data_IF_125543302918
#
_entry.id   IF_125543302918
#
_cell.length_a   1.000
_cell.length_b   1.000
_cell.length_c   1.000
_cell.angle_alpha   90.00
_cell.angle_beta   90.00
_cell.angle_gamma   90.00
#
_symmetry.space_group_name_H-M   'P 1'
#
loop_
_entity.id
_entity.type
_entity.pdbx_description
1 polymer ?
#
# COMPACT_ATOMS: atom_id res chain seq x y z
N UNK A 1 -20.01 21.58 -15.01
CA UNK A 1 -18.95 22.41 -15.41
C UNK A 1 -17.56 21.94 -15.80
N UNK A 2 -17.33 21.91 -16.50
CA UNK A 2 -15.88 21.24 -16.99
C UNK A 2 -14.65 22.10 -16.99
N UNK A 3 -13.63 21.86 -15.83
CA UNK A 3 -12.80 22.48 -15.87
C UNK A 3 -11.72 22.27 -16.78
N UNK A 4 -11.58 23.17 -17.96
CA UNK A 4 -10.51 22.84 -18.90
C UNK A 4 -9.10 22.42 -18.24
N UNK A 5 -8.38 21.61 -18.58
CA UNK A 5 -7.11 21.33 -18.28
C UNK A 5 -6.03 22.40 -18.89
N UNK A 6 -5.46 22.87 -17.85
CA UNK A 6 -4.47 24.25 -17.73
C UNK A 6 -3.45 24.28 -19.33
N UNK A 7 -3.70 24.14 -20.15
CA UNK A 7 -2.89 24.37 -21.45
C UNK A 7 -1.62 25.27 -21.00
N UNK A 8 -1.08 25.88 -19.87
CA UNK A 8 -0.13 26.82 -19.38
C UNK A 8 1.13 25.77 -19.38
N UNK A 9 0.55 24.95 -19.00
CA UNK A 9 2.02 24.00 -18.32
C UNK A 9 2.69 23.12 -19.87
N UNK A 10 1.89 23.15 -21.04
CA UNK A 10 2.32 22.44 -22.19
C UNK A 10 3.10 23.83 -23.20
N UNK A 11 2.29 24.78 -23.04
CA UNK A 11 2.91 25.94 -23.23
C UNK A 11 4.58 26.74 -23.00
N UNK A 12 4.93 26.20 -21.69
CA UNK A 12 6.11 26.08 -21.07
C UNK A 12 7.54 25.34 -21.77
N UNK A 13 7.22 24.19 -22.26
CA UNK A 13 7.63 23.29 -23.04
C UNK A 13 7.60 23.49 -24.36
N UNK A 14 6.90 24.01 -25.40
CA UNK A 14 7.10 24.51 -26.79
C UNK A 14 7.51 25.16 -26.73
N UNK A 15 8.37 26.48 -25.54
CA UNK A 15 9.02 27.54 -26.08
C UNK A 15 10.79 27.43 -25.93
N UNK A 16 11.20 26.08 -25.68
CA UNK A 16 12.09 25.77 -24.93
C UNK A 16 13.34 25.46 -26.81
N UNK A 17 14.09 26.27 -26.52
CA UNK A 17 15.13 25.91 -28.50
C UNK A 17 15.22 24.76 -27.63
N UNK A 18 16.15 24.02 -27.05
CA UNK A 18 16.95 23.02 -26.58
C UNK A 18 16.54 21.60 -26.93
N UNK A 19 14.84 21.48 -26.91
CA UNK A 19 13.81 20.64 -27.16
C UNK A 19 13.78 20.09 -28.35
N UNK A 20 14.93 20.16 -29.67
CA UNK A 20 14.94 19.87 -30.50
C UNK A 20 15.52 17.94 -30.29
N UNK A 21 15.13 17.19 -30.83
CA UNK A 21 15.09 16.10 -30.61
C UNK A 21 16.75 15.66 -31.44
N UNK A 22 17.33 15.19 -30.84
CA UNK A 22 18.47 15.24 -31.82
C UNK A 22 18.50 14.04 -32.57
N UNK A 23 18.64 14.82 -34.48
CA UNK A 23 18.50 14.18 -34.96
C UNK A 23 18.78 12.74 -35.20
N UNK A 24 19.86 12.24 -34.64
CA UNK A 24 20.32 10.65 -34.07
C UNK A 24 19.34 9.89 -33.30
N UNK A 25 18.71 10.99 -32.57
CA UNK A 25 17.72 10.08 -30.93
C UNK A 25 16.45 9.28 -32.37
N UNK A 26 15.43 11.02 -33.21
CA UNK A 26 14.45 10.34 -34.16
C UNK A 26 14.96 9.42 -35.03
N UNK A 27 16.26 9.20 -35.59
CA UNK A 27 16.96 8.37 -36.15
C UNK A 27 16.76 7.02 -35.40
N UNK A 28 17.43 6.53 -34.41
CA UNK A 28 17.42 5.34 -33.69
C UNK A 28 15.64 5.03 -33.62
N UNK A 29 14.95 6.10 -32.75
CA UNK A 29 13.59 5.53 -32.72
C UNK A 29 13.03 4.97 -33.48
N UNK A 30 13.21 5.82 -35.06
CA UNK A 30 12.39 5.13 -36.05
C UNK A 30 13.39 3.79 -36.38
N UNK A 31 14.33 3.88 -36.28
CA UNK A 31 14.94 2.20 -37.01
C UNK A 31 14.38 1.24 -35.93
N UNK A 32 14.64 1.25 -34.53
CA UNK A 32 13.44 0.47 -33.15
C UNK A 32 11.95 0.04 -34.16
N UNK A 33 11.37 1.47 -33.95
CA UNK A 33 10.26 1.00 -34.24
C UNK A 33 9.74 -0.04 -35.71
N UNK A 34 10.75 0.29 -36.58
CA UNK A 34 10.94 -0.52 -37.88
C UNK A 34 11.02 -2.02 -37.87
N UNK A 35 12.54 -2.11 -36.86
CA UNK A 35 12.81 -3.37 -36.88
C UNK A 35 11.74 -4.47 -35.81
N UNK A 36 11.21 -3.71 -34.50
CA UNK A 36 10.12 -4.52 -33.98
C UNK A 36 8.88 -4.89 -35.04
N UNK A 37 8.43 -4.25 -35.85
CA UNK A 37 7.24 -4.15 -36.95
C UNK A 37 7.83 -5.30 -38.31
N UNK A 38 8.94 -5.12 -38.43
CA UNK A 38 9.64 -6.10 -38.90
C UNK A 38 9.63 -7.68 -38.49
N UNK A 39 10.20 -7.84 -37.39
CA UNK A 39 10.03 -9.55 -36.99
C UNK A 39 8.84 -9.35 -36.54
N UNK A 40 7.92 -9.18 -36.38
CA UNK A 40 6.31 -9.68 -35.81
C UNK A 40 5.97 -10.72 -37.60
N UNK A 41 6.45 -9.91 -38.69
CA UNK A 41 6.02 -10.69 -40.09
C UNK A 41 7.21 -12.20 -40.07
N UNK A 42 8.11 -11.99 -39.44
CA UNK A 42 8.62 -13.34 -39.65
C UNK A 42 8.48 -14.67 -38.62
N UNK A 43 7.47 -14.49 -38.13
CA UNK A 43 6.96 -15.67 -36.77
C UNK A 43 5.67 -16.29 -37.63
N UNK A 44 5.20 -16.00 -38.23
CA UNK A 44 4.13 -16.32 -38.88
C UNK A 44 3.90 -18.05 -40.01
N UNK A 45 5.06 -19.00 -39.67
CA UNK A 45 5.31 -20.12 -40.21
C UNK A 45 5.17 -21.04 -39.33
N UNK A 46 4.38 -21.35 -38.55
CA UNK A 46 3.82 -23.18 -37.63
C UNK A 46 2.65 -22.93 -36.79
N UNK A 47 1.35 -22.17 -37.05
CA UNK A 47 0.08 -22.80 -36.41
C UNK A 47 -0.77 -22.61 -36.77
N UNK A 48 -1.30 -24.04 -37.47
CA UNK A 48 -3.20 -24.05 -37.67
C UNK A 48 -4.01 -24.83 -36.36
N UNK A 49 -4.08 -24.09 -35.98
CA UNK A 49 -5.16 -24.51 -35.47
C UNK A 49 -6.30 -23.75 -34.08
N UNK A 50 -7.57 -23.42 -34.14
CA UNK A 50 -8.31 -22.38 -33.99
C UNK A 50 -8.43 -20.82 -33.89
N UNK A 51 -9.15 -20.55 -35.09
CA UNK A 51 -10.23 -19.52 -34.73
C UNK A 51 -11.59 -20.28 -35.01
N UNK A 52 -12.74 -19.61 -33.92
CA UNK A 52 -13.80 -18.91 -33.96
C UNK A 52 -13.88 -18.38 -33.02
N UNK A 53 -13.66 -16.82 -32.81
CA UNK A 53 -14.16 -16.03 -32.06
C UNK A 53 -14.63 -14.13 -32.67
N UNK A 54 -14.39 -14.19 -33.85
CA UNK A 54 -14.81 -12.61 -34.39
C UNK A 54 -15.48 -12.58 -34.87
N UNK A 55 -16.45 -13.78 -35.59
CA UNK A 55 -17.85 -13.18 -35.57
C UNK A 55 -19.12 -13.21 -35.09
N UNK A 56 -18.35 -13.33 -33.31
CA UNK A 56 -19.68 -13.18 -32.32
C UNK A 56 -19.81 -11.62 -32.45
N UNK A 57 -18.83 -10.99 -32.74
CA UNK A 57 -18.91 -9.24 -31.84
C UNK A 57 -19.60 -8.40 -32.91
N UNK A 58 -20.10 -9.15 -33.78
CA UNK A 58 -20.73 -8.11 -35.29
C UNK A 58 -22.38 -8.47 -34.87
N UNK A 59 -22.90 -9.31 -34.15
CA UNK A 59 -24.26 -9.53 -34.16
C UNK A 59 -25.20 -8.92 -32.80
N UNK A 60 -24.31 -8.12 -31.77
CA UNK A 60 -25.00 -7.55 -30.80
C UNK A 60 -24.92 -5.53 -30.90
N UNK A 61 -24.51 -5.14 -32.24
CA UNK A 61 -24.69 -3.60 -32.45
C UNK A 61 -25.94 -3.46 -33.47
N UNK A 62 -26.83 -4.81 -33.51
CA UNK A 62 -28.02 -4.54 -34.09
C UNK A 62 -28.90 -4.23 -33.30
N UNK A 63 -29.33 -4.49 -32.26
CA UNK A 63 -30.41 -5.31 -31.43
C UNK A 63 -30.96 -4.17 -30.48
N UNK A 64 -30.80 -3.10 -30.41
CA UNK A 64 -30.76 -2.33 -29.34
C UNK A 64 -31.94 -0.71 -30.11
N UNK A 65 -32.97 -1.50 -30.83
CA UNK A 65 -33.74 0.06 -31.50
C UNK A 65 -34.68 -0.48 -32.05
N UNK A 66 -35.80 -0.70 -31.02
CA UNK A 66 -37.20 -0.70 -31.29
C UNK A 66 -38.10 -0.65 -29.55
N UNK A 67 -39.05 0.48 -29.70
CA UNK A 67 -40.49 0.31 -28.92
C UNK A 67 -40.48 1.37 -27.54
N UNK A 68 -40.53 2.79 -28.07
CA UNK A 68 -41.05 3.25 -26.82
C UNK A 68 -41.92 4.27 -27.71
N UNK A 69 -43.71 3.96 -27.85
CA UNK A 69 -44.52 4.44 -27.60
C UNK A 69 -45.52 3.99 -27.03
N UNK A 70 -45.75 5.12 -26.57
CA UNK A 70 -47.45 5.71 -26.33
C UNK A 70 -48.19 5.11 -24.46
N UNK A 71 -48.68 6.53 -24.55
CA UNK A 71 -49.64 7.01 -23.60
C UNK A 71 -49.07 7.47 -21.97
N UNK A 72 -49.43 8.27 -21.55
CA UNK A 72 -50.60 9.37 -21.91
C UNK A 72 -50.78 10.26 -20.45
N UNK A 73 -51.13 11.09 -19.82
CA UNK A 73 -52.24 12.39 -19.20
C UNK A 73 -52.26 13.30 -18.84
N UNK A 74 -52.19 14.41 -19.45
CA UNK A 74 -52.32 15.89 -18.40
C UNK A 74 -53.69 15.73 -17.54
N UNK A 75 -53.69 16.77 -16.41
CA UNK A 75 -54.74 17.27 -15.91
C UNK A 75 -54.04 18.10 -15.44
N UNK A 76 -54.97 19.66 -15.44
CA UNK A 76 -54.40 21.30 -15.23
C UNK A 76 -55.42 21.09 -13.68
N UNK A 77 -54.42 22.09 -13.19
CA UNK A 77 -55.57 22.49 -11.88
C UNK A 77 -54.68 23.87 -11.49
N UNK A 78 -54.95 25.36 -11.74
CA UNK A 78 -54.67 26.81 -11.02
C UNK A 78 -55.22 26.56 -9.77
N UNK A 79 -54.06 27.91 -8.72
CA UNK A 79 -54.53 28.97 -7.85
C UNK A 79 -54.80 28.65 -6.79
N UNK A 80 -53.68 29.46 -5.90
CA UNK A 80 -53.77 30.74 -5.49
C UNK A 80 -52.68 30.95 -4.33
N UNK A 81 -52.28 32.16 -4.81
CA UNK A 81 -50.93 33.06 -3.36
C UNK A 81 -50.97 33.02 -2.10
N UNK A 82 -50.27 33.32 -1.44
CA UNK A 82 -49.68 34.31 -0.51
C UNK A 82 -48.38 33.93 0.24
N UNK A 83 -47.59 34.67 0.33
CA UNK A 83 -46.69 35.51 1.07
C UNK A 83 -45.44 34.47 1.45
N UNK A 84 -44.27 35.77 1.54
CA UNK A 84 -42.89 35.36 1.90
C UNK A 84 -42.40 35.39 3.04
N UNK A 85 -41.98 34.58 3.53
CA UNK A 85 -40.99 34.88 4.78
C UNK A 85 -39.51 34.33 4.30
N UNK A 86 -38.35 34.83 4.74
CA UNK A 86 -37.30 34.23 3.68
C UNK A 86 -36.48 33.66 4.97
N UNK A 87 -36.25 32.52 4.84
CA UNK A 87 -35.45 31.52 5.71
C UNK A 87 -34.58 30.84 4.04
N UNK A 88 -33.48 31.09 4.50
CA UNK A 88 -32.68 30.54 3.53
C UNK A 88 -32.62 28.27 3.61
N UNK A 89 -33.74 27.97 2.76
CA UNK A 89 -33.64 26.60 2.33
C UNK A 89 -32.35 26.30 1.75
N UNK A 90 -31.55 25.66 2.02
CA UNK A 90 -30.36 24.97 1.39
C UNK A 90 -31.14 23.97 0.89
N UNK A 91 -31.39 23.73 -0.65
CA UNK A 91 -31.91 23.20 -1.76
C UNK A 91 -31.27 21.68 -1.45
N UNK A 92 -31.29 20.84 -0.82
CA UNK A 92 -30.96 19.54 -1.23
C UNK A 92 -31.75 18.94 -2.44
N UNK A 93 -30.50 19.13 -3.21
CA UNK A 93 -30.58 18.79 -4.65
C UNK A 93 -30.22 17.14 -4.56
N UNK A 94 -31.61 16.61 -4.28
CA UNK A 94 -31.71 14.79 -3.99
C UNK A 94 -31.85 14.64 -5.98
N UNK A 95 -30.56 14.35 -5.94
CA UNK A 95 -30.28 13.42 -7.24
C UNK A 95 -30.90 11.96 -6.81
N UNK A 96 -31.35 11.86 -8.51
CA UNK A 96 -32.37 10.45 -7.95
C UNK A 96 -30.40 9.72 -8.15
N UNK A 97 -30.75 8.33 -6.69
CA UNK A 97 -29.61 8.05 -6.70
C UNK A 97 -29.21 7.44 -7.75
N UNK A 98 -27.58 7.29 -7.82
CA UNK A 98 -26.85 6.68 -9.24
C UNK A 98 -26.96 5.61 -8.93
N UNK A 99 -27.46 4.35 -9.64
CA UNK A 99 -27.28 3.01 -9.83
C UNK A 99 -25.32 3.00 -9.63
N UNK A 100 -25.23 1.98 -8.67
CA UNK A 100 -23.72 1.77 -8.14
C UNK A 100 -23.63 0.74 -9.13
N UNK A 101 -22.41 1.27 -9.76
CA UNK A 101 -21.41 0.42 -10.54
C UNK A 101 -20.64 -0.69 -9.72
N UNK A 102 -20.15 -1.83 -10.21
CA UNK A 102 -18.84 -2.81 -9.13
C UNK A 102 -17.65 -1.58 -9.01
N UNK A 103 -17.06 -1.02 -10.55
CA UNK A 103 -15.84 -0.45 -9.70
C UNK A 103 -16.24 0.74 -8.66
N UNK A 104 -17.24 1.68 -8.86
CA UNK A 104 -17.81 2.46 -7.68
C UNK A 104 -17.66 2.08 -6.22
N UNK A 105 -18.29 0.90 -6.21
CA UNK A 105 -18.78 -0.19 -5.68
C UNK A 105 -17.66 -0.40 -4.61
N UNK A 106 -16.93 -1.07 -5.26
CA UNK A 106 -15.23 -1.48 -5.33
C UNK A 106 -14.22 -0.22 -4.47
N UNK A 107 -14.57 0.88 -5.02
CA UNK A 107 -14.26 2.48 -4.48
C UNK A 107 -14.40 2.60 -2.91
N UNK A 108 -16.49 2.77 -2.82
CA UNK A 108 -16.57 3.17 -1.90
C UNK A 108 -16.25 1.90 -0.23
N UNK A 109 -16.31 1.04 -0.57
CA UNK A 109 -15.96 -0.01 -0.35
C UNK A 109 -14.01 -0.36 0.28
N UNK A 110 -13.54 -0.09 -0.35
CA UNK A 110 -12.16 0.22 -0.11
C UNK A 110 -12.01 1.47 1.07
N UNK A 111 -12.79 2.07 0.71
CA UNK A 111 -12.12 3.77 1.11
C UNK A 111 -13.38 3.61 2.39
N UNK A 112 -14.17 2.46 3.02
CA UNK A 112 -14.80 2.58 4.22
C UNK A 112 -13.42 1.66 5.07
N UNK A 113 -12.94 0.79 4.29
CA UNK A 113 -11.82 -0.03 4.85
C UNK A 113 -10.70 0.78 5.59
N UNK A 114 -10.28 1.37 4.76
CA UNK A 114 -9.32 1.86 5.08
C UNK A 114 -9.75 2.92 6.01
N UNK A 115 -10.80 3.75 6.18
CA UNK A 115 -11.17 4.36 6.90
C UNK A 115 -11.08 4.01 8.64
N UNK A 116 -11.79 2.73 8.63
CA UNK A 116 -11.44 2.04 9.69
C UNK A 116 -10.23 1.26 10.25
N UNK A 117 -9.33 1.08 9.17
CA UNK A 117 -8.02 0.64 9.93
C UNK A 117 -7.53 1.71 10.09
N UNK A 118 -7.20 2.98 9.86
CA UNK A 118 -7.01 4.19 10.23
C UNK A 118 -7.35 4.53 11.58
N UNK A 119 -8.64 4.03 11.96
CA UNK A 119 -9.11 4.20 13.57
C UNK A 119 -8.27 3.35 14.48
N UNK A 120 -8.26 2.14 13.87
CA UNK A 120 -7.23 0.67 14.68
C UNK A 120 -6.33 1.21 14.87
N UNK A 121 -5.39 1.50 13.57
CA UNK A 121 -4.19 1.74 14.12
C UNK A 121 -3.33 3.05 13.77
N UNK A 122 -4.75 3.54 14.84
CA UNK A 122 -4.14 5.04 15.12
C UNK A 122 -2.53 5.01 16.08
N UNK A 123 -1.79 5.84 15.51
CA UNK A 123 -0.49 6.03 16.27
C UNK A 123 -0.68 6.42 17.49
N UNK A 124 -2.12 7.32 18.09
CA UNK A 124 -2.27 7.91 18.88
C UNK A 124 -1.45 9.23 19.24
N UNK A 125 -1.23 9.88 20.52
CA UNK A 125 -0.33 10.79 21.01
C UNK A 125 0.64 10.36 21.25
N UNK A 126 1.52 8.66 21.40
CA UNK A 126 2.81 8.08 21.67
C UNK A 126 2.78 8.14 23.19
N UNK A 127 1.69 8.77 23.93
CA UNK A 127 1.60 8.53 25.43
C UNK A 127 0.57 7.14 25.48
N UNK A 128 1.17 6.06 26.76
CA UNK A 128 0.52 4.69 26.97
C UNK A 128 0.51 5.32 28.36
N UNK A 129 -0.56 4.17 28.83
CA UNK A 129 -0.70 3.59 30.51
C UNK A 129 -0.79 2.38 30.68
N UNK A 130 -0.96 1.04 31.66
CA UNK A 130 -1.63 0.07 32.15
C UNK A 130 -2.99 0.59 32.70
N UNK A 131 -3.90 -0.19 32.01
CA UNK A 131 -5.29 -0.05 32.65
C UNK A 131 -5.78 -1.80 32.55
N UNK A 132 -5.96 -2.10 33.65
CA UNK A 132 -6.38 -3.23 34.53
C UNK A 132 -5.30 -4.72 33.94
N UNK A 133 -4.14 -4.11 33.77
CA UNK A 133 -3.28 -5.29 33.45
C UNK A 133 -2.70 -5.31 32.08
N UNK A 134 -3.23 -4.72 31.19
CA UNK A 134 -3.11 -4.17 29.69
C UNK A 134 -2.17 -2.83 29.57
N UNK A 135 -1.29 -2.68 28.31
CA UNK A 135 -0.93 -1.11 27.83
C UNK A 135 -2.10 -0.90 26.96
N UNK A 136 -2.80 0.41 27.40
CA UNK A 136 -3.50 1.28 26.90
C UNK A 136 -2.38 2.86 26.40
N UNK A 137 -2.51 2.86 24.91
CA UNK A 137 -2.57 4.09 24.29
C UNK A 137 -3.40 5.19 23.92
N UNK A 138 -3.47 6.57 24.28
CA UNK A 138 -4.43 7.10 24.12
C UNK A 138 -4.27 8.18 22.50
N UNK A 139 -5.78 7.59 21.82
CA UNK A 139 -6.08 8.19 20.23
C UNK A 139 -5.54 9.95 20.41
N UNK A 140 -5.29 9.66 19.11
CA UNK A 140 -4.54 10.98 18.17
C UNK A 140 -5.34 12.20 19.05
N UNK A 141 -5.06 13.47 18.57
CA UNK A 141 -5.93 14.52 18.69
C UNK A 141 -7.64 14.62 17.80
N UNK A 142 -7.20 13.88 16.79
CA UNK A 142 -8.38 13.52 15.60
C UNK A 142 -9.11 12.73 16.21
N UNK A 143 -8.78 11.66 16.62
CA UNK A 143 -9.83 10.80 17.79
C UNK A 143 -10.24 10.52 19.12
N UNK A 144 -9.56 11.58 19.84
CA UNK A 144 -9.70 11.55 21.19
C UNK A 144 -11.40 11.32 21.78
N UNK A 145 -12.11 11.52 21.36
CA UNK A 145 -13.56 11.20 21.69
C UNK A 145 -13.87 10.27 20.80
N UNK A 146 -15.52 9.91 21.47
CA UNK A 146 -16.28 8.44 20.34
C UNK A 146 -16.80 9.64 19.65
N UNK A 147 -17.19 10.75 19.90
CA UNK A 147 -18.40 11.64 18.87
C UNK A 147 -17.24 11.75 17.42
N UNK A 148 -15.69 12.48 17.81
CA UNK A 148 -15.27 12.44 16.29
C UNK A 148 -14.86 11.08 16.03
N UNK A 149 -14.68 10.19 16.57
CA UNK A 149 -13.99 8.78 15.91
C UNK A 149 -15.71 8.22 15.26
N UNK A 150 -17.02 8.80 15.46
CA UNK A 150 -18.54 8.66 14.28
C UNK A 150 -18.59 9.40 13.52
N UNK A 151 -17.82 10.38 14.20
CA UNK A 151 -18.05 11.89 12.57
C UNK A 151 -16.91 11.41 11.87
N UNK A 152 -15.97 10.63 11.80
CA UNK A 152 -14.84 10.50 11.13
C UNK A 152 -15.90 9.31 10.40
N UNK A 153 -15.92 8.39 10.68
CA UNK A 153 -17.14 7.47 10.17
C UNK A 153 -17.73 7.30 9.40
N UNK A 154 -18.64 8.39 10.12
CA UNK A 154 -20.08 8.91 9.09
C UNK A 154 -19.58 9.13 7.92
N UNK A 155 -18.45 9.55 7.39
CA UNK A 155 -18.63 9.93 5.47
C UNK A 155 -18.29 8.59 4.73
N UNK A 156 -18.20 7.42 5.59
CA UNK A 156 -18.29 6.11 4.41
C UNK A 156 -19.33 5.00 5.33
N UNK A 157 -19.51 5.60 6.52
CA UNK A 157 -20.13 4.02 7.19
C UNK A 157 -22.11 5.32 7.39
N UNK A 158 -23.39 4.33 8.08
CA UNK A 158 -24.79 5.08 8.45
C UNK A 158 -23.89 5.17 9.78
N UNK A 159 -24.65 6.60 10.47
CA UNK A 159 -24.37 6.39 12.05
C UNK A 159 -24.42 5.47 13.06
N UNK A 160 -25.51 4.73 12.16
CA UNK A 160 -25.69 3.55 13.55
C UNK A 160 -24.50 2.43 13.27
N UNK A 161 -24.07 1.93 12.03
CA UNK A 161 -22.57 1.20 11.51
C UNK A 161 -21.57 1.88 12.24
N UNK A 162 -21.33 3.13 12.43
CA UNK A 162 -20.35 3.36 12.99
C UNK A 162 -20.36 3.47 14.26
N UNK A 163 -21.44 3.60 14.90
CA UNK A 163 -21.53 3.73 16.74
C UNK A 163 -20.98 2.61 16.96
N UNK A 164 -21.90 1.31 15.95
CA UNK A 164 -21.75 -0.03 16.88
C UNK A 164 -20.50 -0.66 16.41
N UNK A 165 -19.48 -0.10 15.01
CA UNK A 165 -18.32 -0.50 15.21
C UNK A 165 -17.52 -0.10 16.45
N UNK A 166 -17.55 1.22 16.90
CA UNK A 166 -16.99 1.80 17.69
C UNK A 166 -17.31 1.14 19.14
N UNK A 167 -18.65 0.47 19.46
CA UNK A 167 -18.86 -0.38 20.71
C UNK A 167 -18.66 -1.77 20.60
N UNK A 168 -18.08 -2.49 19.49
CA UNK A 168 -17.43 -3.69 19.77
C UNK A 168 -16.32 -3.58 19.59
N UNK A 169 -15.43 -2.62 19.66
CA UNK A 169 -13.98 -2.48 19.74
C UNK A 169 -13.57 -1.91 21.23
N UNK A 170 -12.95 -2.47 22.12
CA UNK A 170 -12.14 -2.27 23.15
C UNK A 170 -11.56 -0.83 23.99
N UNK A 171 -12.12 -0.09 23.00
CA UNK A 171 -11.97 1.52 23.37
C UNK A 171 -12.58 2.22 24.79
N UNK A 172 -11.79 2.63 25.64
CA UNK A 172 -12.11 3.12 26.83
C UNK A 172 -11.97 4.93 26.84
N UNK A 173 -12.39 5.70 27.77
CA UNK A 173 -12.26 6.56 28.09
C UNK A 173 -11.51 6.76 29.25
N UNK A 174 -10.52 7.27 29.47
CA UNK A 174 -9.55 7.26 30.33
C UNK A 174 -9.06 8.42 30.51
N UNK A 175 -9.20 9.33 32.07
CA UNK A 175 -8.91 11.10 31.91
C UNK A 175 -9.27 11.52 31.28
N UNK A 176 -11.04 11.67 30.54
CA UNK A 176 -11.33 12.10 29.91
C UNK A 176 -11.22 12.16 28.16
N UNK A 177 -9.99 11.52 27.79
CA UNK A 177 -9.45 10.85 26.55
C UNK A 177 -9.87 9.75 25.98
N UNK A 178 -10.49 9.01 24.51
CA UNK A 178 -10.26 7.92 23.81
C UNK A 178 -9.12 7.54 24.06
N UNK A 179 -8.99 6.62 24.40
CA UNK A 179 -7.82 5.04 24.74
C UNK A 179 -8.50 4.00 24.09
N UNK A 180 -7.52 3.80 23.52
CA UNK A 180 -7.29 1.40 22.78
C UNK A 180 -6.09 0.79 23.23
N UNK A 181 -6.30 -0.21 23.44
CA UNK A 181 -5.26 -0.95 23.20
C UNK A 181 -4.15 -0.85 22.63
N UNK A 182 -2.73 -0.74 23.27
CA UNK A 182 -1.33 -0.57 22.78
C UNK A 182 -0.97 -1.73 21.62
N UNK A 183 -2.10 -2.38 20.93
CA UNK A 183 -1.96 -3.19 19.23
C UNK A 183 -2.03 -2.70 18.31
N UNK A 184 -1.08 -3.81 17.61
CA UNK A 184 -1.66 -3.53 16.09
C UNK A 184 -2.63 -4.37 15.53
N UNK A 185 -3.50 -4.02 14.38
CA UNK A 185 -4.82 -4.39 14.37
C UNK A 185 -4.88 -5.03 13.24
N UNK A 186 -4.26 -6.46 12.67
CA UNK A 186 -3.92 -6.92 11.37
C UNK A 186 -5.93 -6.86 10.74
N UNK A 187 -5.83 -5.42 9.55
CA UNK A 187 -7.16 -5.74 8.62
C UNK A 187 -6.88 -6.85 7.71
N UNK A 188 -7.44 -7.87 7.61
CA UNK A 188 -7.46 -9.20 7.28
C UNK A 188 -6.76 -8.22 5.06
N UNK A 189 -6.43 -8.61 4.83
CA UNK A 189 -5.87 -7.98 3.56
C UNK A 189 -7.24 -8.66 2.18
N UNK A 190 -8.16 -8.24 2.72
CA UNK A 190 -9.66 -8.52 1.74
C UNK A 190 -9.62 -7.65 0.58
N UNK A 191 -8.37 -6.77 0.17
CA UNK A 191 -8.67 -5.46 -0.49
C UNK A 191 -7.39 -6.11 -1.88
N UNK A 192 -6.99 -6.85 -1.44
CA UNK A 192 -4.94 -6.94 -2.56
C UNK A 192 -5.74 -7.90 -3.24
N UNK A 193 -6.51 -7.54 -4.41
CA UNK A 193 -6.87 -8.48 -5.83
C UNK A 193 -8.56 -9.37 -5.79
N UNK A 194 -9.86 -9.12 -4.53
CA UNK A 194 -10.76 -8.95 -4.96
C UNK A 194 -11.39 -8.02 -5.52
N UNK A 195 -12.61 -8.13 -6.81
CA UNK A 195 -13.41 -7.60 -7.59
C UNK A 195 -14.50 -8.03 -7.08
N UNK A 196 -15.80 -6.61 -6.89
CA UNK A 196 -17.20 -7.01 -6.78
C UNK A 196 -17.55 -7.88 -7.93
N UNK A 197 -18.09 -8.97 -7.29
CA UNK A 197 -18.61 -9.68 -8.17
C UNK A 197 -20.33 -9.52 -9.16
N UNK A 198 -20.66 -9.25 -7.97
CA UNK A 198 -22.28 -8.80 -7.94
C UNK A 198 -22.59 -7.50 -7.67
N UNK A 199 -23.43 -6.80 -7.69
CA UNK A 199 -23.61 -5.39 -7.15
C UNK A 199 -25.12 -5.11 -7.33
N UNK A 200 -26.61 -5.41 -6.34
CA UNK A 200 -27.97 -5.37 -6.97
C UNK A 200 -28.48 -3.66 -6.07
N UNK A 201 -28.60 -2.86 -6.68
CA UNK A 201 -29.23 -1.59 -6.57
C UNK A 201 -30.22 -1.44 -6.32
N UNK A 202 -30.97 -1.17 -5.53
CA UNK A 202 -32.34 0.02 -5.64
C UNK A 202 -32.14 1.19 -5.15
N UNK A 203 -32.95 2.09 -4.72
CA UNK A 203 -33.11 3.60 -4.85
C UNK A 203 -32.35 3.89 -3.62
N UNK A 204 -32.68 3.24 -1.96
CA UNK A 204 -32.10 3.31 -1.24
C UNK A 204 -30.88 2.22 -0.68
N UNK A 205 -30.73 1.47 -1.49
CA UNK A 205 -30.29 0.49 -0.99
C UNK A 205 -29.16 -0.82 -2.51
N UNK A 206 -27.76 -0.90 -1.52
CA UNK A 206 -26.91 -1.65 -2.74
C UNK A 206 -26.69 -2.54 -2.29
N UNK A 207 -26.62 -3.94 -2.43
CA UNK A 207 -26.35 -4.91 -1.42
C UNK A 207 -24.70 -5.87 -2.82
N UNK A 208 -23.87 -5.43 -2.23
CA UNK A 208 -22.42 -5.78 -2.98
C UNK A 208 -22.17 -7.45 -2.23
N UNK A 209 -21.79 -7.99 -3.72
CA UNK A 209 -21.22 -9.45 -3.37
C UNK A 209 -19.89 -9.42 -3.97
N UNK A 210 -18.80 -10.13 -2.78
CA UNK A 210 -17.44 -10.38 -3.32
C UNK A 210 -17.19 -11.71 -3.15
N UNK A 211 -15.70 -12.49 -3.63
CA UNK A 211 -15.50 -13.43 -3.45
C UNK A 211 -13.64 -12.96 -3.12
N UNK A 212 -13.82 -13.48 -1.50
CA UNK A 212 -12.42 -13.32 -1.28
C UNK A 212 -11.69 -14.82 -1.53
N UNK A 213 -10.63 -14.78 -1.57
CA UNK A 213 -9.68 -15.88 -1.57
C UNK A 213 -9.33 -16.42 0.13
N UNK A 214 -9.12 -17.46 0.44
CA UNK A 214 -8.79 -18.34 1.52
C UNK A 214 -7.46 -18.20 1.45
N UNK A 215 -6.63 -17.61 2.42
CA UNK A 215 -5.18 -17.73 2.55
C UNK A 215 -4.74 -19.13 2.94
N UNK A 216 -3.65 -19.49 2.01
CA UNK A 216 -3.82 -21.05 2.21
C UNK A 216 -3.27 -21.73 0.65
N UNK A 217 -3.55 -20.98 0.01
CA UNK A 217 -3.37 -21.75 -1.81
C UNK A 217 -4.82 -23.04 -2.06
N UNK A 218 -5.33 -22.95 -1.27
CA UNK A 218 -7.26 -23.63 -1.42
C UNK A 218 -7.18 -22.80 -2.54
N UNK A 219 -8.09 -23.47 -3.14
CA UNK A 219 -9.17 -22.91 -4.54
C UNK A 219 -10.45 -22.51 -4.35
N UNK A 220 -10.67 -22.42 -2.80
CA UNK A 220 -11.92 -21.88 -2.16
C UNK A 220 -12.03 -20.54 -1.75
N UNK A 221 -13.05 -19.87 -2.02
CA UNK A 221 -13.77 -18.53 -2.25
C UNK A 221 -14.26 -18.34 -0.92
N UNK A 222 -14.00 -17.59 -0.25
CA UNK A 222 -15.03 -16.95 0.99
C UNK A 222 -15.81 -15.70 0.16
N UNK A 223 -17.61 -16.45 0.24
CA UNK A 223 -18.22 -15.45 -0.41
C UNK A 223 -18.94 -14.31 0.81
N UNK A 224 -18.64 -13.32 0.54
CA UNK A 224 -19.35 -11.95 1.19
C UNK A 224 -20.29 -10.84 0.96
N UNK A 225 -21.14 -10.22 1.47
CA UNK A 225 -22.05 -9.69 1.17
C UNK A 225 -21.65 -8.78 2.43
N UNK A 226 -21.75 -7.22 1.53
CA UNK A 226 -21.80 -5.59 2.18
C UNK A 226 -22.99 -5.52 1.81
N UNK A 227 -24.00 -4.08 2.46
CA UNK A 227 -24.72 -3.24 2.14
C UNK A 227 -24.63 -2.12 2.71
N UNK A 228 -24.92 -1.28 0.91
CA UNK A 228 -25.35 0.17 1.37
C UNK A 228 -26.44 0.13 1.46
N UNK A 229 -26.16 2.04 2.10
CA UNK A 229 -27.84 2.68 2.50
C UNK A 229 -27.35 3.94 1.58
N UNK A 230 -28.44 4.61 0.92
CA UNK A 230 -28.21 5.89 -0.06
C UNK A 230 -28.52 6.54 1.17
N UNK A 231 -27.80 7.82 1.89
CA UNK A 231 -28.15 8.91 2.60
C UNK A 231 -27.30 9.98 2.36
N UNK A 232 -27.59 11.20 1.59
CA UNK A 232 -26.72 12.00 0.94
C UNK A 232 -25.02 11.41 0.15
N UNK A 233 -25.25 10.12 -0.11
CA UNK A 233 -24.35 9.28 -0.51
C UNK A 233 -24.20 7.74 0.09
N UNK A 234 -23.70 6.88 -1.00
CA UNK A 234 -23.93 5.48 -0.19
C UNK A 234 -22.97 5.29 0.47
N UNK A 235 -23.41 4.27 1.91
CA UNK A 235 -22.73 4.53 3.18
C UNK A 235 -23.02 3.00 3.23
N UNK A 236 -22.08 2.36 4.29
CA UNK A 236 -22.40 1.16 4.88
C UNK A 236 -23.57 0.82 5.95
N UNK A 237 -24.20 -0.15 5.91
CA UNK A 237 -25.34 -0.39 6.99
C UNK A 237 -25.01 -1.63 7.55
N UNK A 238 -24.11 -2.23 7.40
CA UNK A 238 -23.92 -3.33 8.27
C UNK A 238 -22.48 -2.90 9.35
N UNK A 239 -22.62 -3.77 10.38
CA UNK A 239 -21.55 -4.32 10.96
C UNK A 239 -20.66 -5.66 10.00
N UNK A 240 -19.36 -5.05 9.78
CA UNK A 240 -18.21 -5.76 8.81
C UNK A 240 -18.12 -7.24 9.27
N UNK A 241 -17.99 -8.09 8.60
CA UNK A 241 -18.40 -9.61 9.15
C UNK A 241 -16.96 -10.36 9.49
N UNK A 242 -15.96 -9.22 9.59
CA UNK A 242 -14.67 -9.71 10.98
C UNK A 242 -14.57 -9.75 11.96
N UNK A 243 -14.04 -11.08 12.19
CA UNK A 243 -12.94 -10.71 13.96
C UNK A 243 -12.13 -10.55 13.45
N UNK A 244 -11.60 -9.23 14.27
CA UNK A 244 -10.44 -8.80 14.29
C UNK A 244 -9.44 -9.86 15.11
N UNK A 245 -8.85 -10.51 14.42
CA UNK A 245 -7.40 -11.15 15.73
C UNK A 245 -6.69 -9.86 16.42
N UNK A 246 -7.21 -10.01 17.56
CA UNK A 246 -5.69 -9.47 18.28
C UNK A 246 -4.23 -10.22 17.83
N UNK A 247 -4.38 -9.65 17.20
CA UNK A 247 -2.48 -10.06 17.09
C UNK A 247 -1.89 -9.49 17.74
N UNK A 248 -1.38 -10.16 19.72
CA UNK A 248 -0.72 -9.48 20.07
C UNK A 248 0.21 -8.96 19.58
N UNK A 249 0.75 -8.19 19.45
CA UNK A 249 1.75 -6.90 18.88
C UNK A 249 2.92 -7.50 18.78
N UNK A 250 3.13 -8.08 17.91
CA UNK A 250 4.11 -9.73 18.03
C UNK A 250 5.55 -8.79 18.05
N UNK A 251 5.83 -8.76 19.04
CA UNK A 251 7.16 -9.13 19.74
C UNK A 251 6.88 -10.71 19.87
N UNK A 252 7.27 -10.80 18.38
CA UNK A 252 8.51 -12.11 18.28
C UNK A 252 9.36 -11.50 18.38
N UNK A 253 9.40 -11.60 19.69
CA UNK A 253 11.01 -11.38 20.24
C UNK A 253 11.80 -11.97 18.99
N UNK A 254 12.14 -11.63 17.88
CA UNK A 254 13.33 -12.03 16.61
C UNK A 254 14.43 -11.32 17.30
N UNK A 255 14.62 -12.34 17.64
CA UNK A 255 16.27 -12.10 18.72
C UNK A 255 17.01 -12.91 17.21
N UNK A 256 17.30 -11.48 16.59
CA UNK A 256 18.49 -11.79 15.80
C UNK A 256 19.89 -12.28 17.10
N UNK A 257 20.57 -13.40 16.32
CA UNK A 257 21.47 -14.04 16.87
C UNK A 257 22.31 -14.43 15.77
N UNK A 258 23.98 -14.04 15.87
CA UNK A 258 24.89 -14.78 15.19
C UNK A 258 25.05 -15.83 15.58
N UNK A 259 25.15 -16.72 14.33
CA UNK A 259 25.87 -18.07 14.83
C UNK A 259 27.49 -18.26 15.25
N UNK A 260 27.92 -19.40 16.37
CA UNK A 260 29.10 -19.18 16.97
C UNK A 260 30.26 -18.49 15.81
N UNK A 261 30.25 -18.84 14.64
CA UNK A 261 31.35 -18.53 13.48
C UNK A 261 31.25 -16.82 13.30
N UNK A 262 29.88 -16.87 13.13
CA UNK A 262 29.38 -15.31 12.32
C UNK A 262 30.01 -14.11 14.17
N UNK A 263 29.96 -14.96 15.05
CA UNK A 263 30.12 -13.91 16.32
C UNK A 263 31.63 -13.80 16.69
N UNK A 264 31.93 -15.37 16.35
CA UNK A 264 33.49 -14.86 16.20
C UNK A 264 34.17 -13.84 15.84
N UNK A 265 33.79 -14.26 14.03
CA UNK A 265 34.36 -13.48 13.01
C UNK A 265 34.17 -11.35 13.48
N UNK A 266 32.64 -11.13 13.78
CA UNK A 266 32.38 -9.72 14.42
C UNK A 266 33.38 -9.59 15.64
N UNK A 267 33.65 -10.68 16.63
CA UNK A 267 34.63 -10.26 17.83
C UNK A 267 36.30 -9.46 16.77
N UNK A 268 36.75 -10.63 16.37
CA UNK A 268 37.73 -9.79 15.83
C UNK A 268 38.11 -8.60 14.75
N UNK A 269 36.63 -8.82 14.02
CA UNK A 269 36.70 -7.19 13.24
C UNK A 269 36.26 -5.94 13.92
N UNK A 270 35.48 -6.39 15.45
CA UNK A 270 35.38 -5.32 16.51
C UNK A 270 37.02 -4.88 17.10
N UNK A 271 37.69 -6.24 17.02
CA UNK A 271 38.86 -5.41 17.56
C UNK A 271 39.95 -5.06 16.57
N UNK A 272 40.08 -5.25 15.71
CA UNK A 272 40.48 -4.92 14.26
C UNK A 272 39.92 -4.89 13.18
N UNK A 273 39.18 -3.81 12.71
CA UNK A 273 38.29 -3.64 11.46
C UNK A 273 38.76 -3.80 10.50
N UNK A 274 39.64 -5.13 9.96
CA UNK A 274 40.29 -4.93 8.96
C UNK A 274 39.48 -6.12 8.09
N UNK A 275 38.83 -6.10 7.14
CA UNK A 275 37.72 -7.05 6.18
C UNK A 275 38.48 -8.37 6.22
N UNK A 276 39.98 -8.79 6.26
CA UNK A 276 40.34 -9.90 6.85
C UNK A 276 39.59 -10.97 7.14
N UNK A 277 39.31 -10.03 8.86
CA UNK A 277 38.58 -10.74 9.46
C UNK A 277 37.15 -11.47 9.55
N UNK A 278 36.57 -10.85 8.07
CA UNK A 278 34.81 -11.38 7.89
C UNK A 278 35.59 -12.59 6.46
N UNK A 279 36.79 -12.84 6.22
CA UNK A 279 37.14 -13.60 5.41
C UNK A 279 36.63 -15.04 5.12
N UNK A 280 36.03 -15.87 4.39
CA UNK A 280 35.18 -17.08 4.80
C UNK A 280 34.21 -17.09 4.66
N UNK A 281 33.13 -16.08 5.26
CA UNK A 281 31.94 -15.90 5.39
C UNK A 281 31.13 -15.84 4.08
N UNK A 282 30.11 -16.27 4.03
CA UNK A 282 28.72 -16.21 2.97
C UNK A 282 28.43 -14.26 3.06
N UNK A 283 28.03 -14.10 1.79
CA UNK A 283 27.60 -12.92 1.84
C UNK A 283 26.48 -12.52 3.27
N UNK A 284 25.61 -13.61 3.08
CA UNK A 284 24.61 -13.88 3.91
C UNK A 284 25.03 -13.22 5.22
N UNK A 285 25.79 -14.24 6.07
CA UNK A 285 26.99 -14.17 7.30
C UNK A 285 27.50 -12.20 7.13
N UNK A 286 28.22 -11.87 6.38
CA UNK A 286 28.61 -10.81 6.13
C UNK A 286 27.39 -9.72 6.79
N UNK A 287 26.31 -9.59 5.45
CA UNK A 287 24.83 -9.10 6.25
C UNK A 287 24.84 -9.00 7.47
N UNK A 288 24.96 -10.00 8.26
CA UNK A 288 24.24 -10.71 9.90
C UNK A 288 25.27 -9.84 10.69
N UNK A 289 26.31 -9.94 10.33
CA UNK A 289 27.98 -9.04 11.19
C UNK A 289 27.38 -7.51 11.27
N UNK A 290 26.74 -7.11 9.68
CA UNK A 290 26.81 -5.55 9.41
C UNK A 290 25.36 -5.37 10.50
N UNK A 291 24.76 -6.40 10.41
CA UNK A 291 22.92 -6.10 11.40
C UNK A 291 23.52 -5.54 13.04
N UNK A 292 24.31 -6.89 13.12
CA UNK A 292 24.77 -6.74 14.41
C UNK A 292 25.30 -5.64 14.84
N UNK A 293 26.87 -5.27 13.90
CA UNK A 293 27.34 -3.96 14.39
C UNK A 293 26.41 -2.29 14.22
N UNK A 294 25.11 -2.33 13.54
CA UNK A 294 24.14 -1.73 13.79
C UNK A 294 23.42 -1.84 14.88
N UNK A 295 23.03 -2.53 15.20
CA UNK A 295 22.19 -3.15 16.48
C UNK A 295 23.26 -2.72 18.22
N UNK A 296 24.41 -3.07 17.73
CA UNK A 296 25.74 -2.01 18.69
C UNK A 296 25.87 -0.93 18.37
N UNK A 297 25.18 -0.28 17.65
CA UNK A 297 25.61 1.02 17.35
C UNK A 297 27.02 1.74 17.22
N UNK A 298 27.75 0.33 16.84
CA UNK A 298 29.13 0.92 15.96
C UNK A 298 29.21 0.97 14.89
N UNK A 299 29.01 2.64 14.49
CA UNK A 299 28.97 3.22 12.85
C UNK A 299 30.16 2.88 12.73
N UNK A 300 31.41 3.06 13.48
CA UNK A 300 32.93 2.93 13.00
C UNK A 300 32.47 1.82 12.10
N UNK A 301 32.22 0.32 12.87
CA UNK A 301 32.44 -0.91 11.93
C UNK A 301 31.35 -1.19 10.86
N UNK A 302 30.57 -0.52 11.38
CA UNK A 302 29.50 -0.31 9.73
C UNK A 302 30.07 0.44 8.62
N UNK A 303 30.74 1.47 8.81
CA UNK A 303 31.75 2.12 7.76
C UNK A 303 32.49 1.09 7.21
N UNK A 304 33.12 0.67 7.87
CA UNK A 304 34.50 -0.21 7.63
C UNK A 304 33.77 -1.66 6.76
N UNK A 305 32.85 -1.92 6.73
CA UNK A 305 31.48 -2.97 5.90
C UNK A 305 31.19 -2.55 4.79
N UNK A 306 30.98 -1.56 4.51
CA UNK A 306 30.77 -0.75 3.25
C UNK A 306 31.94 -0.80 2.31
N UNK A 307 31.72 -1.25 0.90
CA UNK A 307 32.84 -1.69 -0.30
C UNK A 307 33.51 -0.38 -0.64
N UNK A 308 34.69 -0.31 -0.66
CA UNK A 308 35.92 0.69 -1.14
C UNK A 308 36.13 0.78 -2.54
N UNK A 309 35.22 0.28 -3.63
CA UNK A 309 35.42 0.60 -5.02
C UNK A 309 35.10 1.88 -5.17
N UNK A 310 35.59 2.76 -5.62
CA UNK A 310 35.25 4.14 -6.17
C UNK A 310 34.03 4.11 -6.91
N UNK A 311 33.77 3.52 -7.72
CA UNK A 311 32.39 3.86 -8.06
C UNK A 311 31.42 3.19 -7.34
N UNK A 312 31.67 2.80 -6.02
CA UNK A 312 30.27 2.69 -5.39
C UNK A 312 30.43 3.20 -4.16
N UNK A 313 31.22 3.54 -3.68
CA UNK A 313 31.56 4.61 -2.12
C UNK A 313 30.09 6.12 -2.86
N UNK A 314 29.95 6.67 -1.92
CA UNK A 314 28.58 7.44 -1.95
C UNK A 314 29.12 8.44 -0.47
N UNK A 315 29.67 8.47 0.50
CA UNK A 315 30.26 9.28 1.02
C UNK A 315 31.49 8.35 1.84
N UNK A 316 32.46 9.81 2.12
CA UNK A 316 33.66 9.46 3.01
C UNK A 316 33.11 9.23 4.32
N UNK A 317 34.45 8.61 5.48
CA UNK A 317 33.95 8.06 6.62
C UNK A 317 34.08 9.15 7.60
N UNK A 318 34.99 10.29 6.93
CA UNK A 318 34.12 12.11 7.40
C UNK A 318 32.90 12.46 7.52
N UNK A 319 32.26 12.17 6.24
CA UNK A 319 31.10 12.36 6.07
C UNK A 319 29.87 11.51 6.75
N UNK A 320 30.35 10.44 7.01
CA UNK A 320 29.34 9.36 7.82
C UNK A 320 29.66 9.76 9.31
N UNK A 321 30.37 10.05 9.87
CA UNK A 321 30.98 10.58 10.77
C UNK A 321 30.20 11.78 11.42
N UNK A 322 29.33 12.77 10.33
CA UNK A 322 28.71 13.70 10.53
C UNK A 322 27.51 13.06 10.43
N UNK A 323 26.76 12.35 10.39
CA UNK A 323 25.26 11.59 10.45
C UNK A 323 24.52 11.83 11.78
N UNK A 324 23.68 12.54 11.68
CA UNK A 324 22.95 13.11 13.48
C UNK A 324 22.95 11.64 13.81
N UNK A 325 22.92 11.08 15.34
CA UNK A 325 22.19 9.89 15.86
C UNK A 325 21.11 9.42 15.29
N UNK A 326 20.28 10.70 15.40
CA UNK A 326 18.58 10.43 15.25
C UNK A 326 18.54 10.07 13.43
N UNK A 327 19.53 10.13 12.61
CA UNK A 327 19.20 9.63 11.24
C UNK A 327 19.85 8.23 11.05
N UNK A 328 20.57 7.74 12.21
CA UNK A 328 20.82 6.58 12.25
C UNK A 328 19.94 5.14 12.50
N UNK A 329 18.81 5.28 12.70
CA UNK A 329 17.63 4.53 13.06
C UNK A 329 17.79 4.46 14.74
N UNK A 330 16.51 3.99 15.18
CA UNK A 330 16.28 3.37 16.79
C UNK A 330 16.74 1.68 16.20
N UNK A 331 17.01 0.64 17.36
CA UNK A 331 17.45 -0.58 17.72
C UNK A 331 16.27 -1.24 17.29
N UNK A 332 15.14 -0.77 17.76
CA UNK A 332 13.53 -1.23 16.80
C UNK A 332 13.16 -0.96 15.79
N UNK A 333 13.47 0.28 14.88
CA UNK A 333 13.89 0.25 13.78
C UNK A 333 14.91 -0.70 13.21
N UNK A 334 15.76 -0.77 13.37
CA UNK A 334 16.89 -1.70 12.75
C UNK A 334 16.56 -3.26 12.69
N UNK A 335 15.44 -3.46 13.83
CA UNK A 335 15.29 -4.70 14.05
C UNK A 335 13.86 -5.55 12.93
N UNK A 336 13.09 -4.23 13.39
CA UNK A 336 12.28 -4.24 12.22
C UNK A 336 12.51 -4.12 10.53
N UNK A 337 13.47 -3.66 10.22
CA UNK A 337 13.88 -3.18 8.68
C UNK A 337 14.60 -4.51 8.50
N UNK A 338 15.29 -5.58 9.82
CA UNK A 338 16.15 -6.87 8.59
C UNK A 338 15.31 -7.75 9.32
N UNK A 339 14.29 -7.85 10.13
CA UNK A 339 13.55 -8.80 10.51
C UNK A 339 13.32 -10.21 9.43
N UNK A 340 13.64 -11.16 9.33
CA UNK A 340 13.66 -12.35 8.51
C UNK A 340 15.16 -12.55 7.65
N UNK A 341 16.15 -11.75 7.94
CA UNK A 341 16.77 -11.30 7.16
C UNK A 341 18.10 -12.78 6.80
N UNK A 342 17.72 -13.51 8.47
CA UNK A 342 18.55 -14.89 8.76
C UNK A 342 17.74 -15.98 7.82
N UNK A 343 16.76 -15.33 7.09
CA UNK A 343 16.33 -16.42 5.76
C UNK A 343 16.60 -15.86 4.73
N UNK A 344 17.45 -15.31 5.26
CA UNK A 344 17.87 -14.60 3.38
C UNK A 344 18.20 -15.51 2.30
N UNK A 345 18.58 -15.01 1.07
CA UNK A 345 18.88 -15.94 -0.20
C UNK A 345 19.69 -14.80 -0.83
N UNK A 346 20.90 -15.22 -1.06
CA UNK A 346 21.99 -14.70 -1.55
C UNK A 346 21.67 -14.78 -3.64
N UNK A 347 21.20 -13.53 -4.23
CA UNK A 347 21.39 -13.58 -5.36
C UNK A 347 22.50 -12.82 -6.00
N UNK A 348 22.91 -13.60 -6.91
CA UNK A 348 24.32 -12.87 -7.31
C UNK A 348 23.48 -11.83 -9.04
N UNK A 349 23.79 -11.19 -9.24
CA UNK A 349 22.72 -10.56 -10.53
C UNK A 349 24.61 -9.96 -11.71
N UNK A 350 25.19 -10.07 -11.35
CA UNK A 350 26.58 -9.83 -11.74
C UNK A 350 27.81 -10.48 -11.13
N UNK A 351 29.04 -10.26 -12.06
CA UNK A 351 30.11 -10.46 -11.74
C UNK A 351 30.29 -9.94 -10.33
N UNK A 352 30.20 -8.61 -10.09
CA UNK A 352 31.03 -7.82 -8.77
C UNK A 352 29.26 -7.42 -8.10
N UNK A 353 27.87 -8.02 -8.39
CA UNK A 353 27.25 -7.70 -7.61
C UNK A 353 25.96 -8.37 -7.41
N UNK A 354 25.68 -8.58 -6.20
CA UNK A 354 24.40 -8.70 -5.53
C UNK A 354 23.64 -8.25 -4.80
N UNK A 355 22.21 -9.21 -4.55
CA UNK A 355 21.61 -8.99 -3.07
C UNK A 355 21.28 -9.88 -2.00
N UNK A 356 21.00 -9.41 -0.79
CA UNK A 356 19.98 -10.85 -0.07
C UNK A 356 18.53 -10.37 -0.11
N UNK A 357 18.09 -11.02 -0.97
CA UNK A 357 16.48 -11.17 -0.77
C UNK A 357 16.16 -11.77 -0.11
N UNK A 358 14.99 -10.66 0.93
CA UNK A 358 14.59 -11.35 2.33
C UNK A 358 12.94 -10.98 2.53
N UNK A 359 12.16 -11.57 3.51
CA UNK A 359 10.83 -11.18 3.65
C UNK A 359 11.55 -10.38 5.25
N UNK A 360 10.28 -9.66 5.82
CA UNK A 360 10.24 -9.12 6.53
C UNK A 360 8.68 -8.71 7.27
N UNK A 361 8.13 -9.73 6.77
CA UNK A 361 6.70 -10.01 6.95
C UNK A 361 5.81 -8.74 6.94
N UNK A 362 6.38 -7.50 6.19
CA UNK A 362 5.74 -6.42 5.50
C UNK A 362 5.06 -6.87 3.75
N UNK A 363 4.47 -5.70 3.15
CA UNK A 363 4.21 -6.29 1.86
C UNK A 363 5.13 -5.85 0.85
N UNK A 364 5.86 -6.76 0.69
CA UNK A 364 6.97 -6.89 -0.01
C UNK A 364 7.81 -8.03 -0.08
N UNK A 365 8.92 -8.00 -0.67
CA UNK A 365 10.23 -8.27 -0.42
C UNK A 365 10.99 -7.55 -0.78
N UNK A 366 12.16 -7.79 0.77
CA UNK A 366 12.99 -6.65 0.67
C UNK A 366 14.84 -7.17 0.18
N UNK A 367 15.16 -6.08 -0.38
CA UNK A 367 16.65 -6.26 -0.82
C UNK A 367 17.87 -5.58 -0.20
N UNK A 368 18.79 -6.17 0.15
CA UNK A 368 19.82 -6.14 0.72
C UNK A 368 20.99 -5.58 -0.35
N UNK A 369 21.73 -4.87 -0.84
CA UNK A 369 22.87 -4.58 -1.43
C UNK A 369 24.22 -5.12 -1.33
N UNK A 370 24.82 -6.17 -1.80
CA UNK A 370 26.51 -6.46 -1.63
C UNK A 370 27.24 -6.28 -3.30
N UNK A 371 28.31 -5.46 -3.22
CA UNK A 371 29.86 -5.77 -4.15
C UNK A 371 30.50 -6.31 -3.99
N UNK A 372 30.82 -7.28 -4.64
CA UNK A 372 32.06 -7.67 -4.96
C UNK A 372 33.43 -6.71 -5.01
N UNK A 373 34.28 -6.61 -3.75
CA UNK A 373 35.72 -5.75 -3.93
C UNK A 373 36.78 -6.36 -4.79
N UNK A 374 37.48 -5.25 -5.30
CA UNK A 374 38.64 -5.89 -6.11
C UNK A 374 39.54 -7.19 -5.63
N UNK A 375 39.56 -7.27 -4.53
CA UNK A 375 40.23 -8.40 -3.58
C UNK A 375 39.60 -9.22 -4.07
N UNK A 376 37.95 -9.51 -4.24
CA UNK A 376 37.14 -10.57 -4.74
C UNK A 376 36.07 -10.88 -3.41
N UNK A 377 35.82 -9.74 -2.78
CA UNK A 377 35.09 -10.21 -1.03
C UNK A 377 34.23 -9.78 -1.57
N UNK A 378 32.91 -10.03 -0.75
CA UNK A 378 31.90 -9.30 -0.69
C UNK A 378 31.46 -8.05 0.02
N UNK A 379 31.50 -6.81 0.08
CA UNK A 379 30.92 -5.87 0.79
C UNK A 379 29.56 -5.59 1.05
N UNK A 380 29.20 -4.60 1.98
CA UNK A 380 27.82 -3.88 1.57
C UNK A 380 27.79 -2.71 0.71
N UNK A 381 26.99 -3.05 -0.21
CA UNK A 381 26.42 -1.46 -0.98
C UNK A 381 25.89 -0.34 0.13
N UNK A 382 26.59 1.16 -0.27
CA UNK A 382 25.86 2.19 0.34
C UNK A 382 24.29 2.27 0.31
N UNK A 383 23.93 1.36 -0.93
CA UNK A 383 22.36 1.79 -0.88
C UNK A 383 21.56 0.65 -0.64
N UNK A 384 20.65 0.79 -0.03
CA UNK A 384 19.61 -0.89 0.02
C UNK A 384 18.48 -0.75 -1.38
N UNK A 385 18.62 -2.04 -2.06
CA UNK A 385 17.44 -1.71 -3.17
C UNK A 385 16.26 -1.59 -2.74
N UNK A 386 15.19 -1.03 -2.95
CA UNK A 386 14.49 -0.75 -2.58
C UNK A 386 13.35 -1.25 -3.64
#
# INVERSE_FOLDING_TARGET
>A
MNEKFDDDLLQSLKKRPDLTPRKEFKRQLKNRLFEEMGDQKKSRGKMRSLVPNILAAAFILAGILLTIELIGTEMDGQNASQEQDTIKQVESTSQEPTELDEPTADKLIGEAFTRYDNILNDEGTGESFDYKGEPYRYMSTEFDSKDKVVHYLAESFTPDAARQLIADHPFIVYKGKLAQPDVFYETNDLWTGTTAIKVRTSETMSDVTYEVPISGGSQEVNVQSFRLIYDNGWKFSVVMPFSFSEVEKESNEWNFSLTPEEEEAYRKFSEDPMEEHLHGLSPLSIVKVYVQASLDERHDLVYEMYTDRPDYIRWTKEEDEKIPQEDRGTKENILNTFKGIENGEFIQTSDIGGYIKYDNGGEGLMGFQMIKDEDGYWSVGFIPIQ
#
